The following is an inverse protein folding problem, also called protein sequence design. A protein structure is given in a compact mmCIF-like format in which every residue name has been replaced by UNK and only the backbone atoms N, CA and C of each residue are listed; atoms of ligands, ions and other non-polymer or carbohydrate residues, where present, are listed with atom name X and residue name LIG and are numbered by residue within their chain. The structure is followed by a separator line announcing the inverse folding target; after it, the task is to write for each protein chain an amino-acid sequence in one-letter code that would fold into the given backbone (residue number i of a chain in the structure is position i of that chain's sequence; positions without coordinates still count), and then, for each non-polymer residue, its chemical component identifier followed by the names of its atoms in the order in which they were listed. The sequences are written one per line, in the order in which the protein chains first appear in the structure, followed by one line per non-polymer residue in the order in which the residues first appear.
data_IF_909890072323
#
_entry.id   IF_909890072323
#
_cell.length_a   1.000
_cell.length_b   1.000
_cell.length_c   1.000
_cell.angle_alpha   90.00
_cell.angle_beta   90.00
_cell.angle_gamma   90.00
#
_symmetry.space_group_name_H-M   'P 1'
#
loop_
_entity.id
_entity.type
_entity.pdbx_description
1 polymer ?
#
# COMPACT_ATOMS: atom_id res chain seq x y z
N UNK A 1 -48.60 33.54 -49.47
CA UNK A 1 -47.52 34.03 -49.99
C UNK A 1 -46.08 33.38 -50.41
N UNK A 2 -45.02 34.35 -50.86
CA UNK A 2 -44.42 33.94 -52.00
C UNK A 2 -43.02 33.13 -51.75
N UNK A 3 -42.71 32.09 -52.50
CA UNK A 3 -41.77 31.73 -53.48
C UNK A 3 -40.38 31.74 -52.67
N UNK A 4 -39.26 30.69 -52.92
CA UNK A 4 -38.23 30.39 -54.19
C UNK A 4 -37.26 28.99 -54.38
N UNK A 5 -37.31 28.60 -56.04
CA UNK A 5 -36.69 28.01 -56.21
C UNK A 5 -35.00 27.39 -55.87
N UNK A 6 -35.13 26.54 -56.18
CA UNK A 6 -33.88 25.89 -57.53
C UNK A 6 -33.65 24.53 -57.28
N UNK A 7 -33.84 23.70 -58.18
CA UNK A 7 -32.68 21.94 -58.52
C UNK A 7 -31.84 22.41 -59.29
N UNK A 8 -30.75 21.63 -59.32
CA UNK A 8 -30.08 20.89 -60.79
C UNK A 8 -29.72 19.58 -60.49
N UNK A 9 -30.23 19.03 -61.08
CA UNK A 9 -29.86 18.16 -62.44
C UNK A 9 -28.66 17.27 -62.45
N UNK A 10 -29.54 15.94 -62.83
CA UNK A 10 -28.76 14.87 -63.95
C UNK A 10 -27.51 13.83 -63.06
N UNK A 11 -27.67 12.95 -64.06
CA UNK A 11 -27.12 11.72 -64.23
C UNK A 11 -26.45 10.87 -62.88
N UNK A 12 -25.90 9.78 -63.08
CA UNK A 12 -26.49 8.68 -64.10
C UNK A 12 -26.61 7.38 -63.74
N UNK A 13 -27.32 6.60 -64.45
CA UNK A 13 -28.16 5.38 -64.51
C UNK A 13 -26.73 4.47 -64.68
N UNK A 14 -26.07 3.42 -64.00
CA UNK A 14 -25.08 2.22 -63.94
C UNK A 14 -25.93 0.85 -63.27
N UNK A 15 -26.18 0.27 -64.03
CA UNK A 15 -26.39 -1.39 -63.86
C UNK A 15 -25.23 -2.10 -63.99
N UNK A 16 -24.57 -2.50 -62.60
CA UNK A 16 -23.36 -3.50 -62.56
C UNK A 16 -23.66 -4.77 -61.97
N UNK A 17 -24.23 -5.95 -62.22
CA UNK A 17 -24.60 -7.12 -61.76
C UNK A 17 -23.06 -7.92 -61.79
N UNK A 18 -22.31 -7.86 -60.65
CA UNK A 18 -21.09 -8.22 -60.03
C UNK A 18 -21.77 -9.91 -59.18
N UNK A 19 -21.54 -10.97 -59.51
CA UNK A 19 -21.90 -12.03 -58.36
C UNK A 19 -20.80 -12.79 -58.45
N UNK A 20 -20.16 -12.23 -57.06
CA UNK A 20 -18.90 -12.57 -56.50
C UNK A 20 -18.26 -12.32 -54.87
N UNK A 21 -19.28 -12.52 -54.23
CA UNK A 21 -19.19 -12.01 -52.85
C UNK A 21 -17.79 -12.62 -51.93
N UNK A 22 -17.28 -12.22 -51.54
CA UNK A 22 -15.85 -12.37 -50.31
C UNK A 22 -16.13 -11.76 -49.17
N UNK A 23 -16.36 -13.03 -48.00
CA UNK A 23 -16.47 -12.50 -47.15
C UNK A 23 -15.72 -11.58 -45.84
N UNK A 24 -16.63 -10.70 -45.22
CA UNK A 24 -16.54 -9.46 -44.39
C UNK A 24 -16.48 -10.51 -43.21
N UNK A 25 -14.94 -10.39 -42.83
CA UNK A 25 -14.43 -11.05 -41.38
C UNK A 25 -14.46 -9.83 -40.21
N UNK A 26 -15.38 -8.99 -39.79
CA UNK A 26 -15.83 -8.26 -38.64
C UNK A 26 -15.24 -9.79 -37.60
N UNK A 27 -14.15 -8.62 -37.17
CA UNK A 27 -13.49 -9.47 -35.95
C UNK A 27 -14.78 -8.64 -34.49
N UNK A 28 -15.03 -9.76 -34.20
CA UNK A 28 -15.74 -9.28 -32.94
C UNK A 28 -15.08 -9.18 -31.80
N UNK A 29 -14.76 -7.71 -31.86
CA UNK A 29 -14.06 -7.97 -30.48
C UNK A 29 -15.68 -7.43 -29.51
N UNK A 30 -15.66 -7.83 -28.53
CA UNK A 30 -16.51 -8.32 -27.79
C UNK A 30 -15.91 -7.35 -26.58
N UNK A 31 -16.85 -6.03 -26.11
CA UNK A 31 -16.70 -4.73 -25.17
C UNK A 31 -16.54 -5.49 -24.09
N UNK A 32 -14.89 -5.81 -23.47
CA UNK A 32 -14.89 -5.86 -22.34
C UNK A 32 -15.48 -5.22 -21.28
N UNK A 33 -16.39 -5.50 -20.61
CA UNK A 33 -17.13 -5.32 -19.45
C UNK A 33 -16.76 -4.18 -18.18
N UNK A 34 -16.83 -3.14 -18.16
CA UNK A 34 -16.30 -2.16 -17.22
C UNK A 34 -15.95 -2.61 -15.63
N UNK A 35 -17.18 -3.34 -15.66
CA UNK A 35 -16.61 -4.25 -14.38
C UNK A 35 -15.76 -5.64 -14.09
N UNK A 36 -15.60 -5.54 -15.56
CA UNK A 36 -14.27 -7.32 -15.29
C UNK A 36 -12.76 -6.97 -14.25
N UNK A 37 -13.28 -7.25 -12.95
CA UNK A 37 -12.47 -6.71 -12.05
C UNK A 37 -11.46 -8.27 -12.37
N UNK A 38 -10.00 -8.74 -12.58
CA UNK A 38 -9.03 -9.39 -12.55
C UNK A 38 -9.19 -10.40 -10.95
N UNK A 39 -9.92 -11.34 -11.23
CA UNK A 39 -10.17 -12.12 -9.52
C UNK A 39 -8.79 -12.26 -9.18
N UNK A 40 -8.00 -12.85 -9.82
CA UNK A 40 -6.29 -12.77 -9.38
C UNK A 40 -5.79 -11.36 -8.70
N UNK A 41 -6.36 -10.25 -8.78
CA UNK A 41 -6.42 -9.11 -7.93
C UNK A 41 -6.46 -8.99 -6.68
N UNK A 42 -7.30 -9.69 -5.99
CA UNK A 42 -8.02 -9.79 -4.92
C UNK A 42 -7.38 -10.39 -3.86
N UNK A 43 -6.21 -11.41 -4.41
CA UNK A 43 -5.46 -12.08 -3.43
C UNK A 43 -4.35 -11.72 -2.98
N UNK A 44 -3.49 -10.93 -3.90
CA UNK A 44 -2.18 -10.20 -3.92
C UNK A 44 -1.97 -9.18 -2.41
N UNK A 45 -1.20 -9.34 -1.76
CA UNK A 45 -0.75 -8.33 -0.22
C UNK A 45 -0.32 -7.33 -1.21
N UNK A 46 -0.66 -6.18 -1.19
CA UNK A 46 -0.24 -5.11 -1.08
C UNK A 46 0.93 -4.65 -0.53
N UNK A 47 1.65 -4.46 -1.94
CA UNK A 47 3.39 -4.64 -1.43
C UNK A 47 4.11 -3.85 -1.36
N UNK A 48 3.62 -2.35 -1.12
CA UNK A 48 3.77 -0.76 -1.12
C UNK A 48 3.13 -0.03 0.07
N UNK A 49 3.50 0.30 1.10
CA UNK A 49 2.75 1.75 2.01
C UNK A 49 2.63 3.19 1.14
N UNK A 50 1.31 3.18 0.85
CA UNK A 50 1.22 4.50 0.04
C UNK A 50 1.96 5.53 0.77
N UNK A 51 2.91 6.89 0.25
CA UNK A 51 3.10 7.89 0.79
C UNK A 51 2.14 8.55 2.00
N UNK A 52 1.09 8.38 1.45
CA UNK A 52 -0.14 9.17 2.47
C UNK A 52 -0.61 7.91 3.57
N UNK A 53 -0.54 6.79 3.97
CA UNK A 53 -0.54 6.00 4.82
C UNK A 53 0.66 6.42 5.77
N UNK A 54 1.66 6.60 5.14
CA UNK A 54 3.45 6.43 5.70
C UNK A 54 3.12 7.93 6.47
N UNK A 55 3.01 8.97 6.12
CA UNK A 55 3.04 10.44 6.81
C UNK A 55 1.99 10.17 7.95
N UNK A 56 0.59 9.52 7.62
CA UNK A 56 -0.78 9.29 8.77
C UNK A 56 0.37 8.92 9.80
N UNK A 57 0.84 7.31 9.60
CA UNK A 57 1.83 6.56 10.63
C UNK A 57 2.76 7.17 11.53
N UNK A 58 3.86 7.78 10.59
CA UNK A 58 4.86 8.86 10.84
C UNK A 58 4.17 9.96 11.97
N UNK A 59 3.23 10.71 11.37
CA UNK A 59 2.73 11.26 12.77
C UNK A 59 2.14 11.12 14.22
N UNK A 60 1.79 9.25 14.17
CA UNK A 60 1.16 8.13 15.24
C UNK A 60 2.69 8.64 16.06
N UNK A 61 3.84 8.10 15.55
CA UNK A 61 5.15 7.77 15.79
C UNK A 61 5.63 9.09 16.56
N UNK A 62 5.75 9.85 15.84
CA UNK A 62 6.29 11.56 15.98
C UNK A 62 5.89 11.92 17.42
N UNK A 63 4.46 11.33 17.72
CA UNK A 63 3.68 12.46 18.89
C UNK A 63 3.90 11.46 19.73
N UNK A 64 4.65 9.64 20.00
CA UNK A 64 4.50 8.94 20.66
C UNK A 64 5.96 8.29 20.91
N UNK A 65 7.37 9.05 20.57
CA UNK A 65 8.69 8.59 20.32
C UNK A 65 9.21 9.13 21.52
N UNK A 66 9.61 8.56 22.36
CA UNK A 66 10.42 8.92 23.58
C UNK A 66 9.95 8.45 25.12
N UNK A 67 8.71 8.47 24.95
CA UNK A 67 7.78 7.81 25.63
C UNK A 67 8.25 6.81 27.00
N UNK A 68 8.21 7.01 27.92
CA UNK A 68 8.92 6.04 28.80
C UNK A 68 10.47 5.38 28.46
N UNK A 69 10.98 5.84 27.63
CA UNK A 69 12.36 6.08 27.46
C UNK A 69 13.58 6.67 27.97
N UNK A 70 13.13 8.01 28.91
CA UNK A 70 13.67 8.49 29.97
C UNK A 70 15.05 7.43 30.25
N UNK A 71 16.40 7.90 30.45
CA UNK A 71 17.53 6.70 30.77
C UNK A 71 17.47 6.25 31.67
N UNK A 72 16.48 7.45 32.85
CA UNK A 72 16.58 7.51 34.53
C UNK A 72 15.46 6.13 34.61
N UNK A 73 14.57 6.12 34.05
CA UNK A 73 13.42 5.02 34.61
C UNK A 73 13.73 3.74 33.50
N UNK A 74 14.66 3.40 33.41
CA UNK A 74 15.14 2.03 32.40
C UNK A 74 15.76 1.80 33.26
N UNK A 75 16.52 0.04 33.31
CA UNK A 75 16.68 -0.46 33.65
C UNK A 75 18.38 -0.69 33.27
N UNK A 76 19.29 -0.85 33.63
CA UNK A 76 21.04 -0.69 32.91
C UNK A 76 21.08 -1.75 32.10
N UNK A 77 20.17 -2.53 32.13
CA UNK A 77 20.37 -3.98 31.20
C UNK A 77 19.83 -3.42 29.70
N UNK A 78 18.79 -2.85 29.84
CA UNK A 78 18.20 -1.88 28.49
C UNK A 78 19.55 -0.74 27.93
N UNK A 79 19.59 -0.09 28.77
CA UNK A 79 21.01 0.84 27.91
C UNK A 79 22.32 0.58 27.46
N UNK A 80 22.51 -0.78 28.32
CA UNK A 80 23.82 -1.46 27.52
C UNK A 80 23.48 -2.43 26.78
N UNK A 81 22.79 -2.56 26.20
CA UNK A 81 22.28 -3.76 24.84
C UNK A 81 22.91 -3.32 23.74
N UNK A 82 23.40 -3.57 23.10
CA UNK A 82 24.60 -3.46 22.20
C UNK A 82 23.63 -3.08 21.16
N UNK A 83 22.27 -3.33 20.81
CA UNK A 83 21.77 -2.73 19.92
C UNK A 83 20.43 -1.47 20.49
N UNK A 84 21.19 -0.68 21.55
CA UNK A 84 20.35 0.51 22.47
C UNK A 84 21.42 1.61 22.32
N UNK A 85 20.92 2.47 21.59
CA UNK A 85 21.75 4.27 21.47
C UNK A 85 21.30 4.81 22.27
N UNK A 86 21.49 6.16 23.06
CA UNK A 86 20.69 6.76 23.76
C UNK A 86 20.19 7.70 22.60
N UNK A 87 20.32 8.14 21.55
CA UNK A 87 19.59 8.42 20.39
C UNK A 87 18.85 7.85 20.05
N UNK A 88 18.35 6.64 19.56
CA UNK A 88 17.28 5.62 19.32
C UNK A 88 16.97 5.25 20.62
N UNK A 89 16.95 5.77 21.88
CA UNK A 89 16.28 5.67 23.00
C UNK A 89 15.14 7.19 22.76
N UNK A 90 15.66 7.88 22.20
CA UNK A 90 14.71 9.40 22.28
C UNK A 90 13.84 9.16 20.97
N UNK A 91 14.44 8.06 19.89
CA UNK A 91 13.17 7.94 18.58
C UNK A 91 12.77 6.80 18.67
N UNK A 92 12.43 5.64 19.71
CA UNK A 92 12.15 4.76 19.49
C UNK A 92 10.75 5.08 20.57
N UNK A 93 10.04 4.02 20.21
CA UNK A 93 8.84 4.31 20.53
C UNK A 93 8.57 2.56 21.76
N UNK A 94 8.35 3.07 22.80
CA UNK A 94 8.61 1.75 24.00
C UNK A 94 7.28 0.74 23.64
N UNK A 95 7.59 -0.45 23.65
CA UNK A 95 6.05 -2.15 23.20
C UNK A 95 5.17 -1.25 24.53
N UNK A 96 5.10 -1.12 25.21
CA UNK A 96 4.08 -0.32 25.91
C UNK A 96 3.46 0.12 25.48
N UNK A 97 3.90 1.84 24.84
CA UNK A 97 3.22 3.03 24.42
C UNK A 97 2.48 2.23 23.26
N UNK A 98 3.43 1.14 22.01
CA UNK A 98 2.73 0.81 20.93
C UNK A 98 1.79 -0.27 21.38
N UNK A 99 2.06 -1.38 22.08
CA UNK A 99 0.55 -2.00 22.91
C UNK A 99 -0.55 -1.23 23.22
N UNK A 100 -0.47 -0.27 24.00
CA UNK A 100 -1.57 0.75 24.24
C UNK A 100 -2.32 1.66 23.02
N UNK A 101 -1.58 2.24 21.75
CA UNK A 101 -1.92 2.44 21.05
C UNK A 101 -2.36 1.74 19.59
N UNK A 102 -1.77 0.14 19.66
CA UNK A 102 -2.66 -0.72 18.77
C UNK A 102 -3.86 -1.52 19.54
N UNK A 103 -4.01 -1.46 20.50
CA UNK A 103 -5.16 -1.73 21.15
C UNK A 103 -6.52 -1.34 21.31
N UNK A 104 -5.92 0.12 20.42
CA UNK A 104 -7.61 0.88 20.05
C UNK A 104 -8.16 0.48 18.69
N UNK A 105 -7.39 0.12 18.16
CA UNK A 105 -7.81 -0.90 16.61
C UNK A 105 -9.00 -1.56 16.91
N UNK A 106 -9.58 -2.59 18.39
CA UNK A 106 -9.95 -3.55 18.40
C UNK A 106 -9.88 -4.62 17.90
N UNK A 107 -8.91 -5.28 17.34
CA UNK A 107 -8.38 -6.65 17.13
C UNK A 107 -7.90 -7.46 18.64
N UNK A 108 -8.28 -8.60 18.40
CA UNK A 108 -7.94 -9.76 19.10
C UNK A 108 -6.67 -9.40 19.37
N UNK A 109 -5.71 -9.60 20.98
CA UNK A 109 -4.79 -9.18 21.36
C UNK A 109 -3.88 -10.18 20.44
N UNK A 110 -4.28 -11.70 20.44
CA UNK A 110 -3.26 -12.27 19.33
C UNK A 110 -2.89 -11.86 18.30
N UNK A 111 -3.62 -11.09 17.55
CA UNK A 111 -3.43 -10.46 16.17
C UNK A 111 -2.26 -9.64 16.46
N UNK A 112 -2.29 -8.63 17.56
CA UNK A 112 -1.60 -8.04 17.90
C UNK A 112 0.23 -7.66 18.30
N UNK A 113 -0.05 -9.33 19.04
CA UNK A 113 1.07 -9.88 19.07
C UNK A 113 1.46 -10.72 18.16
N UNK A 114 1.21 -10.86 16.98
CA UNK A 114 1.72 -11.63 15.34
C UNK A 114 2.06 -10.58 14.98
N UNK A 115 1.33 -9.30 14.36
CA UNK A 115 2.25 -8.06 14.14
C UNK A 115 3.63 -7.52 15.11
N UNK A 116 3.47 -7.64 16.09
CA UNK A 116 4.37 -7.41 17.00
C UNK A 116 6.01 -7.98 16.90
N UNK A 117 5.52 -9.14 16.66
CA UNK A 117 6.68 -10.03 16.37
C UNK A 117 7.38 -9.98 14.54
N UNK A 118 6.00 -9.82 14.17
CA UNK A 118 6.32 -9.54 12.28
C UNK A 118 7.75 -8.45 12.21
N UNK A 119 7.53 -7.27 13.18
CA UNK A 119 8.15 -5.93 13.15
C UNK A 119 9.31 -5.76 14.01
N UNK A 120 9.36 -6.49 15.34
CA UNK A 120 10.65 -6.18 16.26
C UNK A 120 11.24 -7.59 15.59
N UNK A 121 11.82 -6.97 15.15
CA UNK A 121 13.33 -8.07 14.75
C UNK A 121 13.93 -8.06 15.43
N UNK A 122 14.36 -6.83 15.73
CA UNK A 122 15.77 -6.44 17.44
C UNK A 122 15.46 -7.23 18.32
N UNK A 123 14.34 -7.22 19.02
CA UNK A 123 13.95 -8.01 20.04
C UNK A 123 14.56 -7.22 21.26
N UNK A 124 14.16 -5.93 20.97
CA UNK A 124 14.57 -4.99 21.96
C UNK A 124 13.54 -4.14 22.97
N UNK A 125 12.04 -4.67 22.47
CA UNK A 125 10.88 -4.47 23.35
C UNK A 125 10.42 -2.98 23.01
N UNK A 126 11.10 -2.24 21.82
CA UNK A 126 10.53 -1.56 21.39
C UNK A 126 10.82 -1.19 19.89
N UNK A 127 10.45 0.34 19.33
CA UNK A 127 9.90 0.24 17.89
C UNK A 127 10.80 1.12 17.24
N UNK A 128 11.71 1.43 16.61
CA UNK A 128 11.83 2.44 15.29
C UNK A 128 10.99 2.82 14.85
N UNK A 129 11.37 4.27 13.94
CA UNK A 129 10.09 5.26 13.11
C UNK A 129 9.56 3.83 12.19
N UNK A 130 10.81 3.01 11.47
CA UNK A 130 10.21 2.16 10.28
C UNK A 130 9.22 0.87 10.86
N UNK A 131 9.56 0.19 11.74
CA UNK A 131 9.01 -0.94 12.52
C UNK A 131 7.64 -0.60 13.01
N UNK A 132 7.78 0.99 13.56
CA UNK A 132 6.46 1.41 13.81
C UNK A 132 5.08 1.59 12.58
N UNK A 133 5.59 1.99 11.81
CA UNK A 133 4.85 2.92 10.85
C UNK A 133 4.83 0.96 9.76
N UNK A 134 5.40 0.14 9.83
CA UNK A 134 5.03 -1.29 9.54
C UNK A 134 3.83 -1.82 10.02
N UNK A 135 3.92 -2.08 11.71
CA UNK A 135 3.30 -2.32 12.50
C UNK A 135 1.97 -1.88 12.19
N UNK A 136 1.56 -0.24 11.79
CA UNK A 136 0.63 0.17 11.98
C UNK A 136 -0.22 -0.04 10.52
N UNK A 137 0.36 -0.33 9.91
CA UNK A 137 -0.08 -0.50 8.45
C UNK A 137 -0.45 -1.96 8.44
N UNK A 138 0.39 -2.91 8.99
CA UNK A 138 -0.25 -4.32 8.99
C UNK A 138 -1.71 -4.44 9.94
N UNK A 139 -1.72 -3.76 11.21
CA UNK A 139 -3.18 -3.33 11.66
C UNK A 139 -4.08 -2.76 10.51
N UNK A 140 -4.02 -2.06 10.11
CA UNK A 140 -5.00 -1.55 9.28
C UNK A 140 -5.46 -2.58 8.11
N UNK A 141 -4.13 -3.27 7.36
CA UNK A 141 -4.49 -4.30 6.64
C UNK A 141 -5.56 -5.33 7.39
N UNK A 142 -5.68 -5.95 8.54
CA UNK A 142 -6.00 -7.10 9.44
C UNK A 142 -7.60 -6.08 9.73
N UNK A 143 -7.67 -5.13 9.81
CA UNK A 143 -8.80 -4.25 9.59
C UNK A 143 -9.63 -4.20 8.33
N UNK A 144 -8.81 -4.95 7.13
CA UNK A 144 -9.57 -4.40 6.27
C UNK A 144 -9.82 -6.04 5.56
N UNK A 145 -9.35 -7.03 6.28
CA UNK A 145 -10.19 -8.51 6.82
C UNK A 145 -8.94 -8.91 5.84
N UNK A 146 -7.58 -8.44 6.16
CA UNK A 146 -7.04 -9.40 4.84
C UNK A 146 -6.00 -10.01 6.69
N UNK A 147 -5.81 -11.57 5.90
CA UNK A 147 -4.71 -12.55 6.80
C UNK A 147 -3.61 -12.09 7.03
N UNK A 148 -2.42 -11.79 7.73
CA UNK A 148 -1.20 -11.30 8.30
C UNK A 148 -0.17 -12.43 7.44
N UNK A 149 0.35 -11.49 6.73
CA UNK A 149 1.91 -12.35 6.08
C UNK A 149 2.88 -13.41 7.16
N UNK A 150 3.42 -14.38 6.87
CA UNK A 150 4.63 -14.60 7.72
C UNK A 150 5.70 -14.19 7.49
N UNK A 151 5.76 -13.40 6.54
CA UNK A 151 6.89 -12.36 6.45
C UNK A 151 6.43 -11.08 6.40
N UNK A 152 7.00 -9.91 6.46
CA UNK A 152 6.81 -9.13 5.85
C UNK A 152 7.43 -8.77 4.58
N UNK A 153 6.94 -8.44 3.34
CA UNK A 153 7.97 -8.08 1.97
C UNK A 153 8.68 -7.46 2.31
N UNK A 154 10.04 -7.16 2.30
CA UNK A 154 10.73 -6.38 1.59
C UNK A 154 10.65 -5.17 0.58
N UNK A 155 9.86 -5.05 -0.45
CA UNK A 155 8.88 -4.14 -0.71
C UNK A 155 8.10 -3.26 0.07
N UNK A 156 8.10 -4.01 0.99
CA UNK A 156 6.89 -3.17 2.35
C UNK A 156 8.12 -2.00 2.78
N UNK A 157 8.87 -2.41 3.16
CA UNK A 157 9.89 -2.20 4.53
C UNK A 157 10.71 -1.06 3.63
N UNK A 158 11.18 -1.06 2.25
CA UNK A 158 11.76 -0.24 1.09
C UNK A 158 10.43 1.05 1.15
N UNK A 159 9.09 0.57 1.22
CA UNK A 159 8.44 2.31 0.66
C UNK A 159 8.50 2.99 2.23
N UNK A 160 9.05 2.35 3.23
CA UNK A 160 8.60 3.03 4.51
C UNK A 160 9.88 3.92 4.93
N UNK A 161 11.29 3.54 4.23
CA UNK A 161 12.49 3.95 4.41
C UNK A 161 12.40 5.04 2.98
N UNK A 162 11.30 5.10 2.51
CA UNK A 162 12.00 5.94 1.51
C UNK A 162 13.02 5.84 0.88
N UNK A 163 13.65 6.30 -0.59
CA UNK A 163 13.98 5.87 -1.84
C UNK A 163 15.23 6.87 -1.24
N UNK A 164 16.25 6.79 -0.66
CA UNK A 164 17.37 7.12 -0.11
C UNK A 164 18.64 6.30 -0.04
N UNK A 165 18.90 5.34 -0.86
CA UNK A 165 20.57 4.86 -1.03
C UNK A 165 20.31 4.24 -2.16
N UNK A 166 20.10 4.70 -3.93
CA UNK A 166 20.61 4.14 -5.03
C UNK A 166 22.05 3.82 -4.99
N UNK A 167 22.96 2.36 -4.51
CA UNK A 167 24.37 2.85 -4.58
C UNK A 167 23.80 2.56 -6.27
N UNK A 168 25.39 2.85 -6.72
CA UNK A 168 25.21 2.99 -8.03
C UNK A 168 26.90 2.26 -7.89
N UNK A 169 26.74 1.27 -7.97
CA UNK A 169 28.18 0.21 -7.83
C UNK A 169 28.88 0.55 -9.75
N UNK A 170 29.73 1.02 -9.56
CA UNK A 170 30.01 1.41 -11.06
C UNK A 170 30.94 -0.16 -11.32
#
# INVERSE_FOLDING_TARGET
MPTLRKEPSASDSDLSDDPHGKHKKKRHLRPKHPNKHAEGARKRWRETITERERKRYEGVWAANRGVLLAPHLLHPAVTQHPNTTLEGLRDDVSALVVRDIWARARLPPHVLEEVWNLVDGRGVGRLRREEFVVGLWLIDQALKGRKLPVKVQESVWASVRGAGVKVRIR
#
